data_IF_730354661113
#
_entry.id   IF_730354661113
#
_cell.length_a   1.000
_cell.length_b   1.000
_cell.length_c   1.000
_cell.angle_alpha   90.00
_cell.angle_beta   90.00
_cell.angle_gamma   90.00
#
_symmetry.space_group_name_H-M   'P 1'
#
loop_
_entity.id
_entity.type
_entity.pdbx_description
1 polymer ?
#
# COMPACT_ATOMS: atom_id res chain seq x y z
N UNK A 1 -9.94 3.69 -5.32
CA UNK A 1 -9.65 3.53 -6.51
C UNK A 1 -7.87 3.24 -6.68
N UNK A 2 -7.50 3.82 -5.76
CA UNK A 2 -5.82 3.68 -5.84
C UNK A 2 -5.83 1.97 -5.35
N UNK A 3 -6.63 1.50 -4.82
CA UNK A 3 -6.18 -0.09 -4.19
C UNK A 3 -6.18 -1.10 -5.73
N UNK A 4 -7.72 -0.43 -6.66
CA UNK A 4 -7.62 -1.43 -7.87
C UNK A 4 -6.49 -1.07 -8.77
N UNK A 5 -5.88 0.19 -9.05
CA UNK A 5 -4.69 0.58 -9.70
C UNK A 5 -3.11 -0.26 -9.22
N UNK A 6 -3.33 -0.38 -8.01
CA UNK A 6 -1.86 -1.25 -7.34
C UNK A 6 -2.32 -2.66 -7.92
N UNK A 7 -3.48 -3.56 -7.79
CA UNK A 7 -3.46 -4.55 -8.52
C UNK A 7 -3.42 -4.68 -9.78
N UNK A 8 -4.21 -3.85 -10.20
CA UNK A 8 -4.06 -3.99 -11.58
C UNK A 8 -2.75 -3.89 -12.18
N UNK A 9 -1.99 -2.88 -12.15
CA UNK A 9 -0.45 -2.98 -12.10
C UNK A 9 -0.04 -4.15 -12.10
N UNK A 10 0.28 -4.96 -11.10
CA UNK A 10 0.77 -6.14 -11.09
C UNK A 10 0.56 -7.03 -12.13
N UNK A 11 -0.89 -6.98 -12.37
CA UNK A 11 -1.24 -8.02 -13.60
C UNK A 11 -1.13 -8.04 -14.92
N UNK A 12 -1.55 -6.18 -14.80
CA UNK A 12 -0.55 -5.99 -16.40
C UNK A 12 0.82 -6.33 -16.05
N UNK A 13 2.27 -6.14 -15.28
CA UNK A 13 3.32 -6.40 -15.30
C UNK A 13 3.64 -8.04 -15.15
N UNK A 14 2.96 -8.84 -14.37
CA UNK A 14 2.62 -9.89 -14.86
C UNK A 14 2.23 -11.00 -16.04
N UNK A 15 1.37 -10.27 -17.18
CA UNK A 15 1.35 -10.63 -18.71
C UNK A 15 2.45 -10.17 -19.50
N UNK A 16 3.14 -9.07 -18.66
CA UNK A 16 4.07 -8.70 -19.84
C UNK A 16 5.29 -9.02 -19.53
N UNK A 17 5.33 -9.87 -18.35
CA UNK A 17 6.74 -10.10 -17.79
C UNK A 17 6.98 -11.43 -18.75
N UNK A 18 8.03 -11.81 -19.12
CA UNK A 18 8.34 -13.03 -19.75
C UNK A 18 8.95 -14.09 -18.69
N UNK A 19 8.72 -14.28 -17.69
CA UNK A 19 9.22 -15.18 -16.33
C UNK A 19 8.16 -15.27 -15.60
N UNK A 20 8.38 -16.50 -14.61
CA UNK A 20 7.57 -16.70 -13.90
C UNK A 20 7.48 -15.44 -12.28
N UNK A 21 6.50 -15.57 -11.67
CA UNK A 21 6.66 -14.48 -10.80
C UNK A 21 7.02 -15.49 -9.17
N UNK A 22 6.53 -16.60 -9.42
CA UNK A 22 6.89 -17.81 -8.49
C UNK A 22 8.33 -18.49 -8.88
N UNK A 23 9.02 -18.30 -7.74
CA UNK A 23 9.99 -19.42 -7.62
C UNK A 23 9.91 -20.81 -8.09
N UNK A 24 10.06 -21.63 -8.77
CA UNK A 24 9.86 -23.23 -8.35
C UNK A 24 11.17 -23.92 -8.93
N UNK A 25 10.97 -25.01 -8.04
CA UNK A 25 12.23 -26.15 -8.81
C UNK A 25 11.43 -27.37 -9.57
N UNK A 26 12.22 -27.47 -10.44
CA UNK A 26 11.60 -28.43 -11.69
C UNK A 26 12.60 -29.29 -12.03
N UNK A 27 12.27 -30.86 -12.78
CA UNK A 27 13.10 -31.14 -13.23
C UNK A 27 14.35 -30.70 -14.23
N UNK A 28 13.86 -29.99 -14.48
CA UNK A 28 15.01 -28.69 -15.05
C UNK A 28 15.68 -28.09 -14.91
N UNK A 29 15.85 -27.70 -13.38
CA UNK A 29 16.35 -26.74 -12.71
C UNK A 29 15.66 -26.46 -11.45
N UNK A 30 15.95 -25.33 -10.48
CA UNK A 30 15.86 -24.26 -9.82
C UNK A 30 15.43 -22.96 -10.48
N UNK A 31 14.14 -22.01 -10.54
CA UNK A 31 13.70 -21.01 -11.03
C UNK A 31 13.59 -19.94 -9.82
N UNK A 32 15.12 -18.78 -9.93
CA UNK A 32 14.34 -18.08 -9.03
C UNK A 32 13.04 -17.40 -9.09
N UNK A 33 12.38 -16.74 -7.75
CA UNK A 33 11.04 -15.75 -8.03
C UNK A 33 11.62 -14.97 -9.24
N UNK A 34 10.71 -14.07 -8.97
CA UNK A 34 10.60 -12.29 -9.54
C UNK A 34 11.15 -11.68 -8.38
N UNK A 35 12.03 -10.56 -9.13
CA UNK A 35 11.90 -9.68 -7.83
C UNK A 35 11.38 -8.22 -8.22
N UNK A 36 10.52 -8.11 -7.37
CA UNK A 36 9.73 -6.58 -7.66
C UNK A 36 9.83 -5.69 -6.78
N UNK A 37 10.28 -4.06 -6.91
CA UNK A 37 10.24 -3.07 -6.29
C UNK A 37 9.20 -1.99 -6.36
N UNK A 38 8.71 -1.94 -5.47
CA UNK A 38 7.39 -1.03 -5.24
C UNK A 38 7.74 0.30 -4.68
N UNK A 39 7.69 1.44 -5.04
CA UNK A 39 8.11 2.61 -4.79
C UNK A 39 6.98 3.59 -4.37
N UNK A 40 6.21 4.06 -3.54
CA UNK A 40 5.52 4.67 -2.60
C UNK A 40 4.84 3.64 -1.40
N UNK A 41 4.34 3.58 -0.14
CA UNK A 41 3.67 2.68 -0.22
C UNK A 41 2.29 3.12 0.21
N UNK A 42 1.43 4.26 -0.18
CA UNK A 42 0.06 4.32 -0.23
C UNK A 42 -0.59 3.15 -0.81
N UNK A 43 -1.72 3.32 -1.05
CA UNK A 43 -3.18 2.59 -0.98
C UNK A 43 -2.72 1.68 -2.48
N UNK A 44 -1.87 1.92 -3.11
CA UNK A 44 -1.93 1.72 -4.67
C UNK A 44 -0.20 0.67 -3.80
N UNK A 45 0.43 1.39 -3.78
CA UNK A 45 1.55 0.46 -3.30
C UNK A 45 1.42 -0.85 -2.38
N UNK A 46 0.68 -0.46 -1.51
CA UNK A 46 0.30 -1.64 -0.40
C UNK A 46 -0.27 -2.56 -1.11
N UNK A 47 -1.35 -2.03 -2.38
CA UNK A 47 -2.14 -3.21 -2.63
C UNK A 47 -1.59 -3.94 -3.74
N UNK A 48 -0.45 -3.22 -4.46
CA UNK A 48 0.84 -3.95 -5.43
C UNK A 48 1.72 -5.14 -4.83
N UNK A 49 1.76 -4.56 -3.35
CA UNK A 49 3.14 -5.31 -2.57
C UNK A 49 1.79 -6.40 -2.55
N UNK A 50 1.29 -6.60 -1.71
CA UNK A 50 -0.29 -7.94 -1.20
C UNK A 50 -0.02 -8.58 -2.64
N UNK A 51 -0.84 -8.02 -3.62
CA UNK A 51 -0.59 -8.92 -4.60
C UNK A 51 0.54 -9.48 -5.37
N UNK A 52 1.57 -8.76 -5.73
CA UNK A 52 3.08 -9.19 -5.93
C UNK A 52 3.63 -10.80 -5.31
N UNK A 53 3.34 -10.39 -3.82
CA UNK A 53 3.84 -11.30 -2.75
C UNK A 53 2.54 -12.56 -2.87
N UNK A 54 1.41 -12.39 -3.21
CA UNK A 54 0.32 -13.74 -3.37
C UNK A 54 0.75 -14.07 -5.02
N UNK A 55 1.79 -13.50 -5.44
CA UNK A 55 2.09 -14.24 -6.81
C UNK A 55 3.19 -14.91 -6.82
N UNK A 56 3.83 -14.94 -6.18
CA UNK A 56 5.14 -15.79 -4.86
C UNK A 56 6.94 -14.76 -5.51
N UNK A 57 6.11 -13.28 -5.73
CA UNK A 57 8.07 -13.06 -6.08
C UNK A 57 8.21 -12.20 -4.82
N UNK A 58 9.74 -12.40 -5.02
CA UNK A 58 10.26 -11.77 -3.79
C UNK A 58 10.12 -9.99 -3.61
N UNK A 59 9.19 -9.25 -2.86
CA UNK A 59 9.21 -7.86 -2.78
C UNK A 59 9.84 -6.96 -1.99
N UNK A 60 10.51 -5.91 -2.78
CA UNK A 60 11.04 -5.05 -1.53
C UNK A 60 10.00 -3.31 -1.82
N UNK A 61 9.98 -3.13 -1.01
CA UNK A 61 9.40 -1.90 -1.40
C UNK A 61 9.95 -0.62 -0.37
N UNK A 62 9.97 1.06 -1.15
CA UNK A 62 10.38 2.04 -0.20
C UNK A 62 9.63 3.11 -0.13
N UNK A 63 9.21 3.86 1.17
CA UNK A 63 8.60 4.92 1.43
C UNK A 63 9.37 5.81 2.11
N UNK A 64 9.27 7.46 2.13
CA UNK A 64 9.66 8.63 2.86
C UNK A 64 9.00 8.18 3.86
N UNK A 65 7.95 7.91 4.46
CA UNK A 65 7.31 7.67 5.83
C UNK A 65 7.57 6.46 6.40
N UNK A 66 8.55 6.61 7.22
CA UNK A 66 8.49 5.55 8.42
C UNK A 66 7.30 4.85 8.84
N UNK A 67 5.82 4.92 8.93
CA UNK A 67 4.69 4.38 9.72
C UNK A 67 4.30 3.27 8.58
N UNK A 68 4.56 3.66 7.43
CA UNK A 68 4.44 2.38 6.65
C UNK A 68 5.01 1.20 6.58
N UNK A 69 6.27 1.46 7.44
CA UNK A 69 7.31 -0.08 7.12
C UNK A 69 6.31 -1.08 8.30
N UNK A 70 5.71 -0.72 8.93
CA UNK A 70 5.15 -2.41 9.48
C UNK A 70 3.94 -3.05 9.01
N UNK A 71 2.96 -2.10 7.88
CA UNK A 71 2.03 -2.18 6.84
C UNK A 71 2.93 -3.11 5.91
N UNK A 72 4.24 -2.27 5.21
CA UNK A 72 5.17 -2.97 4.31
C UNK A 72 5.60 -4.83 4.78
N UNK A 73 6.26 -4.89 6.03
CA UNK A 73 6.86 -5.85 6.58
C UNK A 73 5.30 -7.26 6.86
N UNK A 74 4.34 -6.53 7.36
CA UNK A 74 3.20 -7.76 8.14
C UNK A 74 2.64 -7.96 6.34
N UNK A 75 3.02 -7.59 5.42
CA UNK A 75 2.45 -7.97 3.83
C UNK A 75 3.55 -9.31 3.43
N UNK A 76 4.50 -9.01 4.21
CA UNK A 76 5.69 -9.67 4.05
C UNK A 76 6.86 -9.83 3.22
N UNK A 77 6.88 -8.05 2.94
CA UNK A 77 7.58 -7.41 2.22
C UNK A 77 8.74 -6.85 2.37
N UNK A 78 10.29 -6.55 2.05
CA UNK A 78 11.06 -5.84 2.76
C UNK A 78 11.04 -4.55 2.49
N UNK A 79 11.03 -3.77 3.79
CA UNK A 79 11.25 -2.49 3.48
C UNK A 79 13.15 -1.80 3.47
N UNK A 80 12.86 -1.04 2.69
CA UNK A 80 14.19 -0.48 2.01
C UNK A 80 14.15 0.97 3.11
N UNK A 81 15.30 1.21 3.94
CA UNK A 81 15.73 2.34 4.13
C UNK A 81 16.87 3.15 3.86
N UNK A 82 16.82 4.38 4.08
CA UNK A 82 18.17 5.48 3.37
C UNK A 82 18.75 5.42 4.97
N UNK A 83 20.45 5.95 4.82
CA UNK A 83 21.14 6.04 6.15
C UNK A 83 20.74 7.52 6.58
N UNK A 84 20.20 7.74 6.24
CA UNK A 84 19.87 9.65 7.01
C UNK A 84 18.53 9.68 7.52
N UNK A 85 18.30 10.36 9.12
CA UNK A 85 17.69 10.27 10.02
C UNK A 85 16.58 11.62 9.21
N UNK A 86 15.98 11.52 8.47
CA UNK A 86 15.17 12.81 8.50
C UNK A 86 13.46 12.34 8.49
N UNK A 87 12.14 12.77 8.97
CA UNK A 87 11.05 12.23 8.68
C UNK A 87 10.11 12.92 7.81
N UNK A 88 9.73 11.95 6.86
CA UNK A 88 9.38 12.31 5.43
C UNK A 88 7.63 12.61 5.54
N UNK A 89 6.96 12.29 6.89
CA UNK A 89 5.82 12.69 7.31
C UNK A 89 5.16 14.35 7.09
N UNK A 90 4.06 14.41 6.48
CA UNK A 90 3.78 15.49 6.06
C UNK A 90 1.90 15.85 6.70
N UNK A 91 1.06 16.48 6.34
CA UNK A 91 0.17 16.67 6.89
C UNK A 91 -1.03 15.64 6.38
N UNK A 92 -2.02 14.96 7.13
CA UNK A 92 -3.33 13.94 6.92
C UNK A 92 -2.57 12.69 6.09
N UNK A 93 -1.40 12.71 6.25
CA UNK A 93 -0.71 10.89 6.37
C UNK A 93 -0.25 11.24 5.15
N UNK A 94 0.13 11.86 4.26
CA UNK A 94 0.79 12.51 3.24
C UNK A 94 2.03 12.73 2.90
N UNK A 95 2.92 12.35 2.24
CA UNK A 95 4.79 12.73 2.25
C UNK A 95 4.83 14.27 2.29
N UNK A 96 5.93 14.79 3.05
CA UNK A 96 6.26 16.11 2.18
C UNK A 96 8.03 15.73 1.67
N UNK A 97 7.90 17.17 0.87
CA UNK A 97 10.03 17.03 0.26
C UNK A 97 10.42 17.20 1.10
N UNK A 98 11.87 16.50 0.79
CA UNK A 98 12.77 15.85 1.53
C UNK A 98 14.24 16.81 1.31
N UNK A 99 15.06 17.12 2.13
CA UNK A 99 16.31 17.45 1.75
C UNK A 99 17.26 16.90 0.73
N UNK A 100 18.06 17.62 0.17
CA UNK A 100 18.65 17.53 -1.41
C UNK A 100 19.61 16.27 -1.16
N UNK A 101 20.19 16.34 0.29
CA UNK A 101 20.92 14.90 0.72
C UNK A 101 20.34 13.26 0.93
N UNK A 102 19.33 13.75 1.37
CA UNK A 102 18.26 12.67 1.48
C UNK A 102 17.66 12.10 0.50
N UNK A 103 17.36 12.82 -0.68
CA UNK A 103 16.87 12.57 -2.58
C UNK A 103 18.10 11.81 -3.01
N UNK A 104 19.44 12.28 -3.09
CA UNK A 104 20.58 11.85 -3.59
C UNK A 104 21.10 10.30 -2.86
N UNK A 105 20.74 10.15 -1.65
CA UNK A 105 20.74 9.00 -1.03
C UNK A 105 19.60 7.88 -1.62
N UNK A 106 17.78 8.16 -1.44
CA UNK A 106 17.40 7.72 -2.43
C UNK A 106 17.78 7.28 -3.52
N UNK A 107 17.59 8.19 -4.48
CA UNK A 107 18.43 7.53 -5.81
C UNK A 107 19.27 6.59 -5.86
N UNK A 108 20.87 7.22 -5.05
CA UNK A 108 21.57 6.06 -4.95
C UNK A 108 21.29 4.20 -4.42
N UNK A 109 19.98 4.22 -3.83
CA UNK A 109 19.18 3.21 -3.39
C UNK A 109 18.91 2.76 -4.67
N UNK A 110 17.98 3.38 -5.44
CA UNK A 110 16.86 3.22 -6.80
C UNK A 110 17.82 2.95 -7.65
N UNK A 111 19.06 3.29 -7.87
CA UNK A 111 20.22 2.94 -8.89
C UNK A 111 20.58 1.70 -8.66
N UNK A 112 20.89 0.87 -7.30
CA UNK A 112 21.76 -0.38 -6.81
C UNK A 112 20.30 -1.31 -7.02
N UNK A 113 19.23 -0.52 -6.85
CA UNK A 113 18.15 -1.79 -6.95
C UNK A 113 17.72 -2.45 -8.43
N UNK A 114 17.63 -1.12 -9.48
CA UNK A 114 17.35 -1.01 -10.44
C UNK A 114 18.60 -2.34 -11.58
N UNK A 115 19.46 -2.34 -10.95
CA UNK A 115 20.36 -3.54 -11.59
C UNK A 115 19.74 -4.90 -11.21
N UNK A 116 19.21 -5.15 -10.27
CA UNK A 116 18.51 -6.44 -9.36
C UNK A 116 17.29 -6.47 -9.28
N UNK A 117 16.49 -5.81 -9.37
CA UNK A 117 15.07 -5.91 -9.77
C UNK A 117 14.94 -6.23 -11.21
N UNK A 118 13.44 -7.21 -11.45
CA UNK A 118 13.09 -8.07 -12.63
C UNK A 118 11.83 -6.44 -13.01
N UNK A 119 10.74 -6.03 -11.64
CA UNK A 119 9.72 -5.73 -12.07
C UNK A 119 9.87 -4.27 -11.14
N UNK A 120 9.54 -2.84 -11.50
CA UNK A 120 9.52 -1.77 -10.78
C UNK A 120 7.87 -0.89 -10.81
N UNK A 121 7.37 -0.38 -9.72
CA UNK A 121 6.21 -0.58 -9.77
C UNK A 121 6.05 0.83 -9.09
N UNK A 122 5.94 2.27 -9.52
CA UNK A 122 6.23 3.58 -9.15
C UNK A 122 4.80 3.64 -8.78
N UNK A 123 4.68 4.55 -7.38
CA UNK A 123 3.18 5.21 -6.91
C UNK A 123 3.34 6.44 -6.07
N UNK A 124 4.36 6.87 -6.67
CA UNK A 124 4.52 8.14 -5.39
C UNK A 124 3.59 9.31 -6.45
N UNK A 125 3.13 9.84 -5.37
CA UNK A 125 1.87 11.21 -5.90
C UNK A 125 1.92 12.01 -4.84
N UNK A 126 2.34 13.47 -5.17
CA UNK A 126 2.24 14.83 -3.81
C UNK A 126 0.73 15.43 -4.74
N UNK A 127 -0.27 15.40 -4.21
CA UNK A 127 -1.10 16.12 -4.65
C UNK A 127 -1.08 17.23 -4.99
N UNK A 128 -1.66 18.22 -6.27
CA UNK A 128 -1.08 19.28 -6.15
C UNK A 128 0.30 19.34 -6.93
N UNK A 129 1.11 18.45 -6.88
CA UNK A 129 2.26 19.06 -7.53
C UNK A 129 2.71 18.03 -8.83
N UNK A 130 3.07 17.92 -9.44
CA UNK A 130 3.67 17.44 -10.86
C UNK A 130 4.41 15.94 -9.59
N UNK A 131 4.14 14.98 -10.47
CA UNK A 131 4.80 13.44 -9.84
C UNK A 131 6.34 13.54 -9.90
N UNK A 132 7.13 13.17 -8.93
CA UNK A 132 8.65 13.38 -8.98
C UNK A 132 9.41 12.41 -9.59
N UNK A 133 10.28 12.46 -10.31
CA UNK A 133 11.04 11.78 -11.15
C UNK A 133 12.02 11.10 -10.64
N UNK A 134 11.91 10.02 -9.64
CA UNK A 134 12.60 9.35 -8.95
C UNK A 134 13.45 8.19 -9.59
N UNK A 135 12.96 7.57 -10.59
CA UNK A 135 13.90 6.86 -11.38
C UNK A 135 14.48 7.41 -12.66
N UNK A 136 15.78 7.43 -12.87
CA UNK A 136 16.09 8.14 -14.57
C UNK A 136 16.05 7.43 -15.30
N UNK A 137 16.71 7.99 -16.66
CA UNK A 137 16.67 7.10 -17.55
C UNK A 137 18.07 6.24 -17.47
N UNK A 138 19.18 7.18 -17.12
CA UNK A 138 20.24 6.04 -16.74
C UNK A 138 19.91 5.05 -15.60
N UNK A 139 18.83 4.72 -15.24
CA UNK A 139 18.61 3.84 -14.19
C UNK A 139 17.97 2.67 -14.51
N UNK A 140 16.96 3.02 -15.43
CA UNK A 140 16.28 2.16 -16.65
C UNK A 140 17.11 1.60 -17.46
N UNK A 141 18.23 2.24 -18.18
CA UNK A 141 19.37 1.33 -18.80
C UNK A 141 20.10 0.66 -17.98
N UNK A 142 20.24 0.57 -17.12
CA UNK A 142 21.03 -0.57 -16.18
C UNK A 142 19.92 -1.85 -15.68
N UNK A 143 18.94 -1.85 -15.97
CA UNK A 143 18.40 -2.83 -15.92
C UNK A 143 18.02 -4.22 -16.59
N UNK A 144 17.64 -5.34 -16.21
CA UNK A 144 17.36 -6.63 -16.97
C UNK A 144 17.13 -6.32 -18.17
N UNK A 145 17.34 -6.77 -19.28
CA UNK A 145 16.28 -6.69 -20.70
C UNK A 145 14.74 -7.85 -20.28
N UNK A 146 13.98 -7.44 -20.85
CA UNK A 146 12.74 -8.12 -20.62
C UNK A 146 12.10 -7.69 -19.10
N UNK A 147 12.97 -6.53 -18.13
CA UNK A 147 12.46 -6.52 -17.09
C UNK A 147 11.32 -5.33 -17.41
N UNK A 148 10.10 -5.30 -16.30
CA UNK A 148 8.57 -4.35 -16.52
C UNK A 148 8.69 -2.89 -15.57
N UNK A 149 8.46 -1.81 -16.50
CA UNK A 149 7.99 -0.93 -15.36
C UNK A 149 6.27 -0.44 -15.37
N UNK A 150 5.97 -0.47 -14.15
CA UNK A 150 4.60 0.30 -14.09
C UNK A 150 4.35 1.24 -13.64
N UNK A 151 4.41 2.84 -14.47
CA UNK A 151 3.98 3.61 -13.51
C UNK A 151 3.06 4.14 -13.11
N UNK A 152 2.51 3.79 -11.76
CA UNK A 152 1.19 4.54 -11.51
C UNK A 152 0.87 6.02 -11.39
N UNK A 153 1.58 6.93 -11.34
CA UNK A 153 1.95 7.89 -11.75
C UNK A 153 2.12 8.86 -13.22
N UNK A 154 1.61 7.85 -13.54
CA UNK A 154 1.70 8.33 -15.28
C UNK A 154 1.04 9.89 -15.37
N UNK A 155 -0.12 9.67 -14.99
CA UNK A 155 -1.20 11.03 -15.16
C UNK A 155 -0.81 11.93 -14.86
N UNK A 156 0.33 12.52 -13.84
CA UNK A 156 1.15 13.48 -13.28
C UNK A 156 1.99 13.59 -13.68
N UNK A 157 2.55 12.85 -14.80
CA UNK A 157 3.75 12.96 -15.13
C UNK A 157 4.75 12.18 -14.94
N UNK A 158 4.64 11.02 -14.22
CA UNK A 158 4.90 9.57 -14.16
C UNK A 158 6.45 10.03 -12.82
N UNK A 159 6.67 9.07 -12.31
CA UNK A 159 7.89 8.88 -11.33
C UNK A 159 9.05 8.52 -12.42
N UNK A 160 9.08 7.80 -13.12
CA UNK A 160 10.32 7.16 -14.70
C UNK A 160 10.27 8.51 -15.80
N UNK A 161 11.24 8.56 -16.13
CA UNK A 161 11.70 9.74 -17.02
C UNK A 161 11.14 9.27 -18.47
N UNK A 162 11.58 7.75 -18.51
CA UNK A 162 10.94 7.55 -19.68
C UNK A 162 9.41 6.89 -19.75
N UNK A 163 8.50 7.72 -19.04
CA UNK A 163 7.35 6.87 -18.54
C UNK A 163 6.73 7.82 -20.31
N UNK A 164 5.83 7.25 -20.78
CA UNK A 164 5.32 7.97 -22.05
C UNK A 164 3.85 7.77 -21.42
N UNK A 165 2.74 8.54 -20.74
CA UNK A 165 1.43 8.66 -20.36
C UNK A 165 0.74 8.15 -21.49
N UNK A 166 -0.08 7.25 -20.87
CA UNK A 166 -1.11 6.47 -22.02
C UNK A 166 -0.52 5.29 -22.93
N UNK A 167 0.42 5.03 -22.72
CA UNK A 167 1.22 4.09 -23.73
C UNK A 167 1.78 3.12 -23.21
N UNK A 168 1.42 1.97 -23.49
CA UNK A 168 2.36 0.05 -23.05
C UNK A 168 3.65 0.76 -24.66
N UNK A 169 4.84 0.67 -24.10
CA UNK A 169 5.90 0.35 -25.03
C UNK A 169 7.50 0.16 -24.57
N UNK A 170 8.33 -0.21 -25.39
CA UNK A 170 9.34 -0.53 -24.60
C UNK A 170 10.73 0.06 -25.14
N UNK A 171 11.41 0.28 -24.07
CA UNK A 171 12.29 1.42 -24.15
C UNK A 171 13.70 0.54 -23.92
N UNK A 172 14.62 0.24 -24.20
CA UNK A 172 15.78 -0.17 -23.98
C UNK A 172 16.09 -1.64 -23.71
N UNK A 173 15.01 -2.53 -24.02
CA UNK A 173 14.43 -4.42 -23.79
C UNK A 173 13.74 -3.67 -22.53
N UNK A 174 13.48 -2.84 -21.88
CA UNK A 174 12.48 -2.92 -20.68
C UNK A 174 10.99 -2.16 -21.16
N UNK A 175 10.05 -2.93 -21.04
CA UNK A 175 8.61 -3.02 -21.16
C UNK A 175 7.89 -1.77 -20.20
N UNK A 176 7.65 -0.64 -20.56
CA UNK A 176 6.87 0.64 -19.90
C UNK A 176 5.40 0.73 -20.13
N UNK A 177 4.91 0.12 -19.15
CA UNK A 177 3.30 0.59 -19.00
C UNK A 177 3.13 1.87 -18.23
N UNK A 178 3.01 3.08 -19.17
CA UNK A 178 2.50 4.04 -18.59
C UNK A 178 0.85 4.42 -18.89
N UNK A 179 0.00 3.10 -18.62
CA UNK A 179 -1.57 3.79 -18.76
C UNK A 179 -2.18 4.38 -17.53
N UNK A 180 -2.80 5.43 -17.79
CA UNK A 180 -3.41 6.43 -17.02
C UNK A 180 -5.10 6.13 -16.80
N UNK A 181 -5.19 4.82 -17.33
CA UNK A 181 -7.06 4.74 -17.04
C UNK A 181 -6.99 2.97 -16.21
N UNK A 182 -5.99 2.55 -15.35
CA UNK A 182 -5.62 0.90 -15.03
C UNK A 182 -7.50 0.93 -14.02
N UNK A 183 -8.03 1.57 -13.46
CA UNK A 183 -8.93 1.71 -12.62
C UNK A 183 -10.32 0.94 -14.15
N UNK A 184 -10.22 1.53 -14.89
CA UNK A 184 -11.17 1.23 -15.96
C UNK A 184 -11.19 0.01 -16.74
N UNK A 185 -9.30 -0.11 -16.35
CA UNK A 185 -9.34 -1.92 -17.29
C UNK A 185 -9.47 -3.43 -15.59
N UNK A 186 -10.10 -2.73 -15.28
CA UNK A 186 -10.90 -3.48 -14.04
C UNK A 186 -12.60 -2.90 -13.88
N UNK A 187 -13.16 -2.83 -15.09
CA UNK A 187 -14.57 -1.78 -14.88
C UNK A 187 -15.54 -2.47 -13.99
N UNK A 188 -15.90 -4.05 -13.99
CA UNK A 188 -16.80 -4.39 -12.98
C UNK A 188 -16.87 -4.14 -11.94
N UNK A 189 -15.23 -4.22 -11.56
CA UNK A 189 -14.72 -4.12 -9.62
C UNK A 189 -15.03 -2.64 -9.10
N UNK A 190 -14.51 -1.79 -10.23
CA UNK A 190 -14.26 -0.05 -9.83
C UNK A 190 -15.74 0.36 -9.61
N UNK A 191 -16.57 0.00 -10.98
CA UNK A 191 -17.70 0.43 -10.91
C UNK A 191 -18.31 0.05 -9.37
N UNK A 192 -18.63 -1.35 -9.03
CA UNK A 192 -19.18 -1.94 -7.88
C UNK A 192 -18.99 -1.09 -6.52
N UNK A 193 -17.27 -0.86 -6.36
CA UNK A 193 -16.98 -0.44 -5.10
C UNK A 193 -17.05 1.00 -5.23
N UNK A 194 -17.09 1.96 -6.36
CA UNK A 194 -17.09 3.17 -6.64
C UNK A 194 -18.62 3.74 -6.32
N UNK A 195 -19.83 2.66 -6.83
CA UNK A 195 -20.73 2.39 -6.41
C UNK A 195 -21.58 2.82 -5.13
N UNK A 196 -20.90 1.63 -3.65
CA UNK A 196 -20.35 1.87 -3.09
C UNK A 196 -20.37 2.92 -2.18
N UNK A 197 -19.18 3.16 -2.85
CA UNK A 197 -18.69 4.51 -2.22
C UNK A 197 -19.79 6.22 -2.02
N UNK A 198 -20.74 6.06 -3.12
CA UNK A 198 -22.08 7.04 -3.56
C UNK A 198 -22.80 6.36 -2.34
N UNK A 199 -23.16 5.16 -2.58
CA UNK A 199 -24.13 5.04 -1.52
C UNK A 199 -24.06 5.04 -0.26
N UNK A 200 -22.71 5.41 0.59
CA UNK A 200 -22.47 5.61 1.66
C UNK A 200 -22.29 6.66 2.00
N UNK A 201 -21.89 7.12 0.88
CA UNK A 201 -22.02 8.54 1.34
C UNK A 201 -23.55 9.28 0.94
N UNK A 202 -24.20 9.03 0.14
CA UNK A 202 -25.81 9.51 0.02
C UNK A 202 -26.49 8.72 1.95
N UNK A 203 -26.25 7.37 1.97
CA UNK A 203 -26.88 7.14 3.16
C UNK A 203 -26.24 7.95 4.36
N UNK A 204 -24.97 8.53 4.22
CA UNK A 204 -24.59 9.14 5.88
C UNK A 204 -25.19 10.96 5.54
N UNK A 205 -25.80 11.22 4.36
CA UNK A 205 -26.87 12.20 4.45
C UNK A 205 -28.57 12.13 4.66
N UNK A 206 -28.43 10.89 4.69
CA UNK A 206 -29.92 10.74 5.00
C UNK A 206 -30.31 10.33 6.64
N UNK A 207 -31.48 11.04 7.21
CA UNK A 207 -31.82 10.69 8.71
C UNK A 207 -32.10 9.51 8.46
N UNK A 208 -31.96 8.61 9.93
CA UNK A 208 -32.03 7.51 9.66
C UNK A 208 -33.84 6.93 9.55
N UNK A 209 -34.79 7.75 9.72
CA UNK A 209 -36.07 7.86 9.71
C UNK A 209 -36.72 8.40 8.49
N UNK A 210 -35.98 8.68 7.89
CA UNK A 210 -36.32 9.63 6.20
C UNK A 210 -36.66 8.63 5.40
N UNK A 211 -37.71 8.68 4.48
CA UNK A 211 -38.58 8.33 2.93
C UNK A 211 -37.09 9.06 2.03
N UNK A 212 -36.34 8.97 1.85
CA UNK A 212 -35.29 9.55 0.47
C UNK A 212 -34.99 10.74 0.62
N UNK A 213 -35.25 11.53 1.97
CA UNK A 213 -34.96 13.26 1.99
C UNK A 213 -33.41 12.86 2.46
N UNK A 214 -32.22 13.56 1.26
CA UNK A 214 -31.22 13.96 1.76
C UNK A 214 -30.77 15.68 2.25
N UNK A 215 -30.62 15.19 3.49
CA UNK A 215 -30.59 16.49 4.61
C UNK A 215 -28.61 16.90 4.29
N UNK A 216 -28.67 18.27 4.03
CA UNK A 216 -27.04 18.69 3.53
C UNK A 216 -26.71 19.70 5.30
N UNK A 217 -26.26 18.57 6.13
CA UNK A 217 -25.60 18.46 6.97
C UNK A 217 -24.14 19.46 6.93
N UNK A 218 -24.46 21.18 6.63
CA UNK A 218 -22.83 21.58 6.72
C UNK A 218 -21.77 21.64 7.70
N UNK A 219 -22.53 21.02 9.60
CA UNK A 219 -21.58 20.80 10.12
C UNK A 219 -20.84 19.37 10.15
N UNK A 220 -21.48 18.41 9.28
CA UNK A 220 -20.83 16.86 9.27
C UNK A 220 -19.47 17.20 8.45
N UNK A 221 -18.35 17.18 8.88
CA UNK A 221 -17.15 16.82 7.93
C UNK A 221 -17.32 16.91 7.00
N UNK A 222 -17.97 15.27 6.49
CA UNK A 222 -17.59 14.42 5.35
C UNK A 222 -18.35 15.10 4.16
N UNK A 223 -19.37 15.76 4.72
CA UNK A 223 -20.46 16.20 4.00
C UNK A 223 -20.19 17.77 3.32
N UNK A 224 -19.52 18.75 4.37
CA UNK A 224 -18.96 20.10 4.06
C UNK A 224 -17.93 19.87 3.21
N UNK A 225 -17.16 18.62 3.85
CA UNK A 225 -15.65 18.67 3.10
C UNK A 225 -15.68 18.36 1.83
N UNK A 226 -17.06 17.54 1.33
CA UNK A 226 -17.51 17.38 -0.35
C UNK A 226 -18.08 18.35 -0.96
N UNK A 227 -18.63 19.16 -0.26
CA UNK A 227 -19.23 20.62 -1.15
C UNK A 227 -18.57 21.18 -1.70
N UNK A 228 -18.16 21.58 -3.04
CA UNK A 228 -17.62 22.42 -3.44
C UNK A 228 -18.47 23.49 -4.12
N UNK A 229 -19.52 23.66 -4.26
CA UNK A 229 -20.90 24.95 -4.46
C UNK A 229 -21.84 24.18 -4.05
N UNK A 230 -22.28 25.22 -3.57
CA UNK A 230 -23.74 25.51 -2.89
C UNK A 230 -24.48 26.71 -3.12
N UNK A 231 -25.66 26.13 -4.08
CA UNK A 231 -26.25 26.99 -4.19
C UNK A 231 -26.20 28.74 -4.91
N UNK A 232 -25.06 28.01 -5.97
CA UNK A 232 -24.46 29.51 -6.94
C UNK A 232 -23.03 29.80 -6.20
N UNK A 233 -23.09 29.60 -4.12
CA UNK A 233 -22.42 30.22 -4.10
C UNK A 233 -20.37 29.38 -3.79
N UNK A 234 -19.63 29.53 -4.20
CA UNK A 234 -18.23 28.87 -4.25
C UNK A 234 -18.25 28.43 -2.43
N UNK A 235 -18.09 27.29 -2.30
CA UNK A 235 -17.68 26.75 -0.65
C UNK A 235 -16.08 25.99 -1.02
N UNK A 236 -15.45 25.62 -2.05
CA UNK A 236 -13.93 25.33 -1.77
C UNK A 236 -13.39 26.85 -1.36
N UNK A 237 -12.59 26.35 -0.73
CA UNK A 237 -11.59 25.33 0.05
C UNK A 237 -12.68 25.03 1.22
N UNK A 238 -12.98 23.92 1.84
CA UNK A 238 -13.57 23.45 2.73
C UNK A 238 -12.56 24.17 4.00
N UNK A 239 -13.05 24.56 5.30
CA UNK A 239 -12.48 24.54 6.57
C UNK A 239 -11.40 23.72 7.57
N UNK A 240 -9.82 23.44 7.20
CA UNK A 240 -9.46 22.80 7.80
C UNK A 240 -9.83 21.74 8.80
N UNK A 241 -9.72 20.52 8.96
CA UNK A 241 -10.80 19.64 9.54
C UNK A 241 -10.11 19.78 11.26
N UNK A 242 -10.98 19.42 12.35
CA UNK A 242 -10.50 19.57 13.46
C UNK A 242 -9.89 18.70 13.80
N UNK A 243 -8.39 19.47 14.24
CA UNK A 243 -7.06 18.37 15.05
C UNK A 243 -7.79 16.56 15.31
N UNK A 244 -7.41 15.96 15.03
CA UNK A 244 -7.78 14.14 15.77
C UNK A 244 -7.77 14.63 16.93
N UNK A 245 -8.17 14.12 17.92
CA UNK A 245 -7.43 13.85 19.56
C UNK A 245 -6.37 13.38 19.49
N UNK A 246 -5.79 13.61 20.16
CA UNK A 246 -4.02 13.04 19.86
C UNK A 246 -4.13 11.46 20.36
N UNK A 247 -3.73 10.62 19.03
CA UNK A 247 -3.83 9.55 19.07
C UNK A 247 -3.58 8.95 20.39
N UNK A 248 -4.09 7.81 21.45
CA UNK A 248 -3.63 7.39 23.08
C UNK A 248 -2.82 7.15 23.02
N UNK A 249 -0.81 7.51 23.54
CA UNK A 249 0.19 7.00 23.64
C UNK A 249 -0.07 5.45 23.52
N UNK A 250 0.54 5.17 23.24
CA UNK A 250 0.80 3.38 23.32
C UNK A 250 1.27 3.14 25.01
N UNK A 251 0.42 2.79 25.44
CA UNK A 251 0.36 2.50 26.70
C UNK A 251 2.09 2.26 27.04
N UNK A 252 2.67 3.55 27.76
CA UNK A 252 3.97 3.36 28.61
C UNK A 252 4.29 2.24 28.56
N UNK A 253 5.15 1.56 28.25
CA UNK A 253 5.92 -0.34 28.85
C UNK A 253 6.01 0.36 30.21
N UNK A 254 4.35 -0.05 31.55
CA UNK A 254 5.32 0.06 32.76
C UNK A 254 6.25 -0.67 33.18
N UNK A 255 7.43 0.29 33.72
CA UNK A 255 8.31 -0.58 34.31
C UNK A 255 7.91 -1.49 35.06
N UNK A 256 8.83 -2.97 34.57
CA UNK A 256 7.85 -4.52 35.09
C UNK A 256 8.62 -3.59 36.86
N UNK A 257 8.23 -3.59 37.58
CA UNK A 257 7.47 -3.64 38.77
C UNK A 257 7.96 -5.72 38.83
N UNK A 258 8.72 -6.21 39.97
CA UNK A 258 9.15 -7.37 39.89
C UNK A 258 8.18 -8.28 40.62
N UNK A 259 6.84 -8.72 39.96
CA UNK A 259 6.10 -9.39 40.77
C UNK A 259 6.26 -10.47 41.77
N UNK A 260 5.92 -10.57 42.28
CA UNK A 260 5.70 -11.26 43.53
C UNK A 260 5.92 -12.88 43.35
N UNK A 261 7.02 -13.68 42.97
CA UNK A 261 7.16 -15.11 42.48
C UNK A 261 6.13 -15.60 43.87
N UNK A 262 4.67 -15.98 43.29
CA UNK A 262 4.16 -17.25 43.61
C UNK A 262 4.43 -18.04 43.67
N UNK A 263 5.08 -19.35 44.52
CA UNK A 263 5.70 -20.49 44.18
C UNK A 263 4.83 -21.18 43.60
N UNK A 264 5.14 -21.96 42.51
CA UNK A 264 4.40 -23.14 41.48
C UNK A 264 4.24 -23.87 42.57
N UNK A 265 2.42 -24.40 42.86
CA UNK A 265 1.91 -25.35 43.43
C UNK A 265 2.28 -26.51 42.40
N UNK A 266 3.18 -27.65 42.88
CA UNK A 266 3.04 -29.07 41.65
C UNK A 266 2.34 -29.17 42.12
N UNK A 267 1.54 -29.44 40.66
CA UNK A 267 0.31 -30.19 40.68
C UNK A 267 0.89 -31.56 39.87
N UNK A 268 0.70 -32.69 40.54
CA UNK A 268 1.13 -34.22 40.00
C UNK A 268 0.33 -34.51 38.86
N UNK A 269 1.27 -35.04 38.18
CA UNK A 269 0.44 -35.17 36.76
C UNK A 269 -0.82 -36.20 36.18
N UNK A 270 -0.74 -36.93 37.56
CA UNK A 270 -1.65 -37.93 38.06
C UNK A 270 -2.88 -37.42 37.97
N UNK A 271 -2.95 -35.94 38.29
CA UNK A 271 -4.55 -35.33 38.63
C UNK A 271 -5.11 -35.01 37.48
N UNK A 272 -4.09 -34.59 36.67
CA UNK A 272 -4.67 -34.50 35.09
C UNK A 272 -5.15 -35.41 34.58
N UNK A 273 -4.46 -36.31 34.30
CA UNK A 273 -5.30 -37.81 33.65
C UNK A 273 -6.75 -37.92 34.26
N UNK A 274 -6.93 -37.58 35.51
CA UNK A 274 -8.36 -38.18 36.26
C UNK A 274 -9.75 -37.45 35.87
N UNK A 275 -9.52 -36.34 35.13
CA UNK A 275 -10.43 -35.64 34.51
C UNK A 275 -10.82 -35.88 32.98
N UNK A 276 -9.74 -36.50 32.41
CA UNK A 276 -10.10 -36.58 30.97
C UNK A 276 -11.10 -38.00 31.34
N UNK A 277 -10.52 -38.96 32.13
CA UNK A 277 -11.31 -40.38 32.07
C UNK A 277 -12.55 -40.02 32.57
N UNK A 278 -12.48 -39.42 33.23
CA UNK A 278 -13.96 -38.48 33.42
C UNK A 278 -14.88 -38.08 32.23
N UNK A 279 -14.29 -37.31 31.34
CA UNK A 279 -15.20 -37.16 30.69
C UNK A 279 -15.25 -37.65 29.61
N UNK A 280 -14.66 -38.65 28.88
CA UNK A 280 -14.61 -39.91 28.24
C UNK A 280 -15.62 -41.16 28.50
N UNK A 281 -16.56 -40.85 29.68
CA UNK A 281 -17.30 -42.02 30.47
C UNK A 281 -18.83 -41.66 29.99
N UNK A 282 -19.08 -40.06 30.03
CA UNK A 282 -20.46 -39.30 30.12
C UNK A 282 -20.66 -38.61 28.87
N UNK A 283 -20.13 -38.77 27.57
CA UNK A 283 -20.80 -39.23 26.51
C UNK A 283 -21.47 -38.04 25.87
N UNK A 284 -21.35 -36.59 26.42
CA UNK A 284 -22.19 -35.41 25.52
C UNK A 284 -21.02 -35.05 24.88
N UNK A 285 -21.63 -35.07 23.60
CA UNK A 285 -20.99 -34.38 21.89
C UNK A 285 -21.59 -33.21 22.04
N UNK A 286 -20.66 -31.70 22.01
CA UNK A 286 -20.85 -30.68 21.35
C UNK A 286 -20.27 -30.06 20.26
#
# INVERSE_FOLDING_TARGET
MANIAGYKGVVEAAALYGRFFAGQITAAGRIPPAKVLVVGGGVAGLSAINTARGLGATVCAFDTREAVREQVESLGAEFLTVNIKESGEGGGGYAKEMSKEYLDAEMALFAKQAKEVDILITSALIPGKPAPKLITKAMVDTMKPGSVIVDLAAEAGGNVETTRPGQLYTYNNVIHVGYTDLPSRLAGQSSSLFANNIANFLLSMAPKDSRGVLELNLQDEVVRGSVVLHKGKLMWPPPPPPTPPAKPAPPKAAATSPTPVIPATIVDPRIAKLKSALVASVGVSG
#
